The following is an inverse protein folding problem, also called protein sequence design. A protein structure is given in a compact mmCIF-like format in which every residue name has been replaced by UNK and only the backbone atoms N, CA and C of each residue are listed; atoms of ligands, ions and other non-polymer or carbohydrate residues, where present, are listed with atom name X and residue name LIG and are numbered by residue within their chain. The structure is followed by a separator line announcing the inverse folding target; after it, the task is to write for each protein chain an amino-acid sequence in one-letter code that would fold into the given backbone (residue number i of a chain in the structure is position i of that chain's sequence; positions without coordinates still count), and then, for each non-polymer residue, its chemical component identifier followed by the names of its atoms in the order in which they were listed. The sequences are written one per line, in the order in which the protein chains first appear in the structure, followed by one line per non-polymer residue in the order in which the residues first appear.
data_IF_894758698108
#
_entry.id   IF_894758698108
#
_cell.length_a   1.000
_cell.length_b   1.000
_cell.length_c   1.000
_cell.angle_alpha   90.00
_cell.angle_beta   90.00
_cell.angle_gamma   90.00
#
_symmetry.space_group_name_H-M   'P 1'
#
loop_
_entity.id
_entity.type
_entity.pdbx_description
1 polymer ?
#
# COMPACT_ATOMS: atom_id res chain seq x y z
N UNK A 1 23.09 5.26 2.58
CA UNK A 1 22.50 4.50 2.32
C UNK A 1 21.83 4.06 4.04
N UNK A 2 19.87 3.71 3.19
CA UNK A 2 19.63 3.31 4.22
C UNK A 2 19.56 1.61 4.06
N UNK A 3 20.00 1.51 5.28
CA UNK A 3 20.17 -0.21 5.43
C UNK A 3 19.00 -0.88 5.34
N UNK A 4 18.38 -1.01 4.37
CA UNK A 4 17.35 -1.38 4.25
C UNK A 4 17.30 -3.38 5.00
N UNK A 5 17.86 -3.70 4.97
CA UNK A 5 17.58 -5.15 5.81
C UNK A 5 17.55 -5.11 7.52
N UNK A 6 18.24 -3.92 7.73
CA UNK A 6 18.44 -3.42 9.14
C UNK A 6 16.64 -2.92 9.61
N UNK A 7 16.23 -2.12 8.81
CA UNK A 7 14.90 -1.63 8.66
C UNK A 7 13.77 -2.79 8.59
N UNK A 8 14.24 -4.00 7.68
CA UNK A 8 12.75 -4.92 7.97
C UNK A 8 13.42 -5.59 8.90
N UNK A 9 14.31 -6.16 9.30
CA UNK A 9 14.39 -6.92 10.74
C UNK A 9 13.92 -6.33 11.98
N UNK A 10 13.92 -4.67 12.08
CA UNK A 10 13.40 -4.26 12.95
C UNK A 10 11.76 -4.01 12.83
N UNK A 11 10.89 -3.92 11.86
CA UNK A 11 10.28 -3.70 11.75
C UNK A 11 9.55 -5.56 12.12
N UNK A 12 10.25 -6.63 11.47
CA UNK A 12 9.33 -7.63 11.96
C UNK A 12 9.41 -8.12 13.27
N UNK A 13 11.12 -8.03 13.64
CA UNK A 13 10.97 -7.86 15.57
C UNK A 13 9.71 -7.65 16.22
N UNK A 14 9.62 -5.87 15.74
CA UNK A 14 8.93 -5.23 16.26
C UNK A 14 7.17 -5.82 16.41
N UNK A 15 6.57 -6.66 15.58
CA UNK A 15 5.88 -7.22 15.09
C UNK A 15 5.78 -8.79 15.76
N UNK A 16 7.00 -9.18 16.26
CA UNK A 16 6.93 -10.36 16.76
C UNK A 16 6.64 -11.35 15.54
N UNK A 17 6.99 -10.82 14.67
CA UNK A 17 7.12 -12.33 13.65
C UNK A 17 9.05 -12.24 13.10
N UNK A 18 8.82 -13.62 13.24
CA UNK A 18 9.95 -14.70 12.51
C UNK A 18 10.95 -13.98 11.89
N UNK A 19 12.16 -13.72 12.00
CA UNK A 19 13.08 -13.20 10.61
C UNK A 19 13.56 -14.75 10.08
N UNK A 20 12.92 -14.28 8.86
CA UNK A 20 13.34 -15.24 7.99
C UNK A 20 13.91 -14.53 6.51
N UNK A 21 14.94 -14.98 5.62
CA UNK A 21 15.07 -14.48 4.49
C UNK A 21 14.18 -14.20 3.66
N UNK A 22 13.63 -15.15 3.00
CA UNK A 22 11.96 -14.40 2.16
C UNK A 22 11.44 -13.08 2.57
N UNK A 23 10.92 -13.18 3.81
CA UNK A 23 10.65 -12.26 4.40
C UNK A 23 11.47 -10.52 4.23
N UNK A 24 12.49 -10.79 5.13
CA UNK A 24 13.52 -9.54 4.62
C UNK A 24 13.54 -9.15 3.21
N UNK A 25 13.52 -9.99 2.03
CA UNK A 25 13.34 -9.74 0.86
C UNK A 25 12.44 -9.10 0.43
N UNK A 26 10.91 -9.70 0.49
CA UNK A 26 10.03 -9.51 0.58
C UNK A 26 9.67 -7.70 0.68
N UNK A 27 9.93 -7.44 2.55
CA UNK A 27 10.20 -6.19 2.95
C UNK A 27 11.07 -5.52 2.08
N UNK A 28 12.13 -5.32 1.60
CA UNK A 28 13.25 -4.70 1.15
C UNK A 28 12.98 -4.26 -0.06
N UNK A 29 11.98 -5.10 -1.06
CA UNK A 29 11.50 -4.73 -2.33
C UNK A 29 10.33 -3.64 -1.83
N UNK A 30 9.22 -3.85 -1.11
CA UNK A 30 8.59 -3.15 -0.66
C UNK A 30 9.29 -1.68 -0.27
N UNK A 31 10.08 -2.00 0.47
CA UNK A 31 10.70 -0.19 1.01
C UNK A 31 11.13 0.41 0.21
N UNK A 32 11.81 -0.56 -1.10
CA UNK A 32 12.49 0.18 -1.90
C UNK A 32 11.70 0.81 -3.36
N UNK A 33 10.57 0.38 -3.01
CA UNK A 33 9.62 1.18 -4.07
C UNK A 33 9.15 2.37 -3.41
N UNK A 34 8.78 2.03 -2.08
CA UNK A 34 7.82 3.35 -1.60
C UNK A 34 6.65 4.05 -2.04
N UNK A 35 6.21 3.02 -2.84
CA UNK A 35 4.78 3.68 -3.11
C UNK A 35 3.77 1.99 -3.31
N UNK A 36 2.53 1.98 -3.17
CA UNK A 36 1.86 1.20 -3.56
C UNK A 36 2.47 0.04 -4.81
N UNK A 37 2.43 -0.69 -4.80
CA UNK A 37 2.83 -1.66 -6.00
C UNK A 37 2.09 -3.10 -6.31
N UNK A 38 1.70 -3.06 -7.61
CA UNK A 38 0.58 -4.36 -7.55
C UNK A 38 1.70 -5.05 -7.68
N UNK A 39 0.93 -6.84 -7.22
CA UNK A 39 1.88 -8.19 -6.85
C UNK A 39 2.48 -8.56 -8.04
N UNK A 40 2.31 -8.56 -9.10
CA UNK A 40 2.89 -8.66 -10.44
C UNK A 40 4.41 -7.92 -10.91
N UNK A 41 4.07 -6.76 -10.29
CA UNK A 41 5.70 -6.35 -11.11
C UNK A 41 6.61 -6.51 -9.11
N UNK A 42 5.69 -7.10 -8.41
CA UNK A 42 6.84 -7.59 -6.78
C UNK A 42 7.49 -8.67 -7.57
N UNK A 43 6.69 -9.65 -7.60
CA UNK A 43 6.72 -10.64 -8.08
C UNK A 43 7.71 -10.99 -9.38
N UNK A 44 7.82 -9.86 -10.50
CA UNK A 44 8.54 -9.88 -11.22
C UNK A 44 10.16 -9.70 -10.98
N UNK A 45 9.83 -8.77 -10.06
CA UNK A 45 10.93 -7.72 -8.76
C UNK A 45 12.27 -9.00 -8.62
N UNK A 46 11.23 -9.88 -7.32
CA UNK A 46 11.35 -10.96 -6.80
C UNK A 46 11.53 -12.03 -7.46
N UNK A 47 11.97 -12.34 -8.96
CA UNK A 47 11.68 -13.07 -10.03
C UNK A 47 13.26 -14.35 -9.71
N UNK A 48 13.17 -15.44 -9.39
CA UNK A 48 14.39 -16.59 -9.14
C UNK A 48 14.77 -16.35 -8.02
N UNK A 49 14.77 -15.11 -6.51
CA UNK A 49 15.02 -14.85 -5.58
C UNK A 49 14.21 -15.51 -4.31
N UNK A 50 12.73 -15.09 -4.69
CA UNK A 50 11.59 -15.83 -3.63
C UNK A 50 10.67 -16.40 -4.55
N UNK A 51 10.30 -17.66 -4.60
CA UNK A 51 8.91 -18.23 -5.20
C UNK A 51 7.73 -17.90 -5.13
N UNK A 52 7.01 -17.79 -6.14
CA UNK A 52 5.69 -17.23 -6.36
C UNK A 52 4.91 -17.54 -4.85
N UNK A 53 4.84 -19.18 -4.73
CA UNK A 53 3.72 -19.45 -2.67
C UNK A 53 4.27 -18.80 -1.88
N UNK A 54 5.38 -18.73 -1.99
CA UNK A 54 6.34 -18.16 -0.87
C UNK A 54 5.96 -16.64 -0.92
N UNK A 55 5.62 -15.39 -2.07
CA UNK A 55 5.59 -14.41 -1.89
C UNK A 55 3.95 -14.22 -1.26
N UNK A 56 3.22 -15.18 -1.63
CA UNK A 56 2.20 -15.23 -1.45
C UNK A 56 1.62 -15.32 0.04
N UNK A 57 2.72 -16.14 0.37
CA UNK A 57 2.55 -16.43 1.89
C UNK A 57 3.26 -15.03 2.72
N UNK A 58 4.09 -15.11 2.36
CA UNK A 58 4.92 -13.72 2.82
C UNK A 58 3.92 -12.14 3.20
N UNK A 59 3.21 -12.02 1.89
CA UNK A 59 2.18 -11.03 2.19
C UNK A 59 1.13 -11.67 2.79
N UNK A 60 0.59 -12.50 3.40
CA UNK A 60 -0.70 -12.76 3.77
C UNK A 60 -0.38 -12.70 5.36
N UNK A 61 0.93 -13.16 5.85
CA UNK A 61 1.85 -13.18 6.98
C UNK A 61 1.59 -11.75 7.55
N UNK A 62 2.21 -10.70 6.51
CA UNK A 62 2.43 -8.94 6.88
C UNK A 62 0.77 -8.68 6.77
N UNK A 63 0.13 -8.69 6.29
CA UNK A 63 -1.79 -8.15 6.24
C UNK A 63 -1.86 -8.91 7.54
N UNK A 64 -2.29 -10.12 7.92
CA UNK A 64 -1.84 -10.44 9.24
C UNK A 64 -1.86 -9.63 10.25
N UNK A 65 -0.26 -8.77 10.25
CA UNK A 65 0.00 -8.28 11.59
C UNK A 65 -0.49 -7.04 10.83
N UNK A 66 -1.24 -6.43 10.06
CA UNK A 66 -1.79 -5.30 9.61
C UNK A 66 0.14 -4.09 9.36
N UNK A 67 0.46 -4.94 8.82
CA UNK A 67 1.37 -3.59 8.20
C UNK A 67 1.98 -3.86 6.74
N UNK A 68 0.80 -4.70 6.29
CA UNK A 68 0.47 -4.37 4.47
C UNK A 68 -1.09 -3.75 4.22
N UNK A 69 -0.98 -3.19 3.25
CA UNK A 69 -2.60 -3.01 2.82
C UNK A 69 -2.64 -3.68 1.57
N UNK A 70 -4.11 -4.34 1.22
CA UNK A 70 -4.24 -4.85 -0.10
C UNK A 70 -5.41 -4.13 -0.68
N UNK A 71 -5.51 -3.50 -2.11
CA UNK A 71 -6.35 -3.03 -2.81
C UNK A 71 -6.47 -3.24 -3.99
N UNK A 72 -7.79 -3.17 -4.93
CA UNK A 72 -7.56 -3.44 -6.17
C UNK A 72 -7.57 -2.13 -6.89
N UNK A 73 -6.89 -1.99 -7.79
CA UNK A 73 -6.87 -1.13 -8.69
C UNK A 73 -7.88 -1.18 -9.90
N UNK A 74 -8.19 -0.14 -10.85
CA UNK A 74 -9.09 0.11 -11.78
C UNK A 74 -9.18 -1.15 -13.06
N UNK A 75 -7.93 -1.55 -13.26
CA UNK A 75 -7.78 -1.74 -13.97
C UNK A 75 -7.28 -3.88 -14.03
N UNK A 76 -8.45 -3.91 -12.51
CA UNK A 76 -8.80 -5.43 -11.63
C UNK A 76 -6.97 -5.92 -11.04
N UNK A 77 -6.06 -5.51 -11.13
CA UNK A 77 -4.74 -5.65 -10.57
C UNK A 77 -4.76 -5.55 -9.05
N UNK A 78 -4.40 -6.46 -8.17
CA UNK A 78 -4.29 -6.46 -6.72
C UNK A 78 -2.88 -5.57 -6.60
N UNK A 79 -3.31 -4.69 -5.79
CA UNK A 79 -2.35 -3.86 -5.59
C UNK A 79 -1.79 -3.98 -3.55
N UNK A 80 -0.72 -3.95 -3.26
CA UNK A 80 0.24 -3.98 -1.92
C UNK A 80 0.79 -2.68 -1.56
N UNK A 81 0.76 -2.19 -0.50
CA UNK A 81 1.25 -0.92 0.08
C UNK A 81 2.24 -1.27 1.43
N UNK A 82 2.83 -1.26 1.84
CA UNK A 82 3.38 -0.72 3.54
C UNK A 82 2.63 -0.11 4.41
N UNK A 83 2.01 -0.45 5.54
CA UNK A 83 1.74 0.68 6.62
C UNK A 83 2.78 1.03 7.56
N UNK A 84 3.33 1.64 7.75
CA UNK A 84 4.63 2.19 8.88
C UNK A 84 3.61 3.07 9.38
N UNK A 85 4.53 3.07 10.92
CA UNK A 85 3.41 3.72 11.90
C UNK A 85 3.21 5.47 12.05
N UNK A 86 4.16 5.90 10.68
CA UNK A 86 3.70 7.36 10.57
C UNK A 86 3.18 7.78 9.54
N UNK A 87 2.02 6.91 8.86
CA UNK A 87 1.14 7.45 7.68
C UNK A 87 0.41 8.18 8.23
N UNK A 88 0.20 9.08 7.93
CA UNK A 88 -0.95 10.02 8.22
C UNK A 88 -1.62 9.26 6.67
N UNK A 89 -3.34 9.67 7.29
CA UNK A 89 -4.44 9.52 6.54
C UNK A 89 -3.84 9.66 4.89
N UNK A 90 -3.97 8.83 4.18
CA UNK A 90 -3.67 9.24 2.60
C UNK A 90 -4.77 8.48 1.61
N UNK A 91 -4.88 9.17 0.84
CA UNK A 91 -5.60 8.77 -0.36
C UNK A 91 -4.65 8.08 -1.47
N UNK A 92 -5.65 7.51 -2.59
CA UNK A 92 -4.67 7.32 -3.74
C UNK A 92 -5.40 7.85 -5.22
N UNK A 93 -3.90 7.84 -6.28
CA UNK A 93 -4.22 8.59 -7.42
C UNK A 93 -4.17 7.55 -8.52
N UNK A 94 -4.73 7.37 -9.18
CA UNK A 94 -4.76 6.33 -10.18
C UNK A 94 -4.40 6.33 -11.53
N UNK A 95 -3.12 6.44 -12.84
CA UNK A 95 -3.22 6.80 -13.98
C UNK A 95 -3.89 5.72 -14.55
N UNK A 96 -5.00 5.95 -15.52
CA UNK A 96 -5.37 4.90 -15.93
C UNK A 96 -4.85 4.49 -17.66
N UNK A 97 -3.90 5.22 -17.81
CA UNK A 97 -3.34 5.04 -19.04
C UNK A 97 -1.79 3.69 -18.65
N UNK A 98 -1.21 4.13 -17.71
CA UNK A 98 -0.01 3.50 -17.30
C UNK A 98 0.17 2.48 -15.87
N UNK A 99 -1.23 2.68 -15.28
CA UNK A 99 -1.62 1.74 -14.24
C UNK A 99 -1.00 2.55 -12.82
N UNK A 100 -0.03 3.36 -12.81
CA UNK A 100 0.60 4.59 -11.85
C UNK A 100 -0.09 4.48 -10.02
N UNK A 101 0.35 4.53 -9.34
CA UNK A 101 -0.65 4.45 -8.15
C UNK A 101 0.43 5.51 -7.56
N UNK A 102 -0.10 6.64 -7.09
CA UNK A 102 0.46 7.57 -6.33
C UNK A 102 -0.34 8.08 -5.09
N UNK A 103 0.22 8.05 -3.70
CA UNK A 103 -0.11 8.34 -2.18
C UNK A 103 -0.41 9.61 -2.73
N UNK A 104 -1.34 10.31 -2.22
CA UNK A 104 -1.91 11.96 -2.40
C UNK A 104 -2.67 12.07 -0.60
N UNK A 105 -1.85 13.25 0.04
CA UNK A 105 -2.63 13.80 1.11
C UNK A 105 -3.59 14.73 0.67
N UNK A 106 -4.74 14.80 1.36
CA UNK A 106 -5.63 15.86 0.95
C UNK A 106 -5.58 17.07 2.41
N UNK A 107 -5.87 17.80 2.14
CA UNK A 107 -5.91 19.16 3.11
C UNK A 107 -6.81 18.84 4.07
N UNK A 108 -6.27 19.23 5.19
CA UNK A 108 -6.66 19.12 6.64
C UNK A 108 -8.11 19.64 6.33
N UNK A 109 -8.58 20.61 6.07
CA UNK A 109 -9.77 21.13 6.25
C UNK A 109 -11.20 19.97 4.80
N UNK A 110 -10.40 19.56 4.18
CA UNK A 110 -11.01 18.92 3.05
C UNK A 110 -11.24 17.64 4.04
N UNK A 111 -10.54 16.69 5.25
CA UNK A 111 -10.85 15.66 5.84
C UNK A 111 -11.96 16.21 6.87
N UNK A 112 -11.58 17.16 7.81
CA UNK A 112 -12.57 17.87 8.53
C UNK A 112 -13.66 17.90 7.67
N UNK A 113 -14.10 18.39 6.79
CA UNK A 113 -15.40 18.33 6.54
C UNK A 113 -16.16 16.72 6.11
N UNK A 114 -14.99 16.01 5.11
CA UNK A 114 -15.29 14.86 5.07
C UNK A 114 -16.07 13.86 6.61
N UNK A 115 -15.14 14.28 7.69
CA UNK A 115 -15.42 13.24 8.65
C UNK A 115 -16.71 14.26 9.26
N UNK A 116 -17.27 15.37 8.94
CA UNK A 116 -18.38 15.69 9.38
C UNK A 116 -19.87 15.22 8.38
N UNK A 117 -19.65 15.13 7.22
CA UNK A 117 -20.43 14.13 6.55
C UNK A 117 -20.72 12.72 6.86
N UNK A 118 -19.53 12.23 7.13
CA UNK A 118 -19.78 10.67 7.43
C UNK A 118 -19.98 10.85 8.56
N UNK A 119 -20.15 11.45 9.61
CA UNK A 119 -21.08 11.52 11.06
C UNK A 119 -22.47 11.57 10.82
N UNK A 120 -22.85 12.21 9.57
CA UNK A 120 -24.19 12.58 9.54
C UNK A 120 -24.50 11.22 8.40
N UNK A 121 -24.38 10.45 8.19
CA UNK A 121 -24.43 9.29 7.64
C UNK A 121 -24.38 8.29 8.16
N UNK A 122 -23.48 7.88 8.90
CA UNK A 122 -23.70 6.94 10.58
C UNK A 122 -25.25 7.21 11.21
N UNK A 123 -25.66 8.64 11.29
CA UNK A 123 -26.70 9.25 12.46
C UNK A 123 -27.74 8.07 11.32
N UNK A 124 -27.76 8.79 9.92
CA UNK A 124 -29.11 8.81 9.14
C UNK A 124 -29.44 7.37 9.11
N UNK A 125 -27.91 6.56 8.86
CA UNK A 125 -28.35 4.92 8.67
C UNK A 125 -28.19 3.87 9.52
N UNK A 126 -28.14 4.46 10.89
CA UNK A 126 -27.53 3.88 11.94
C UNK A 126 -26.01 2.79 11.90
N UNK A 127 -25.58 3.18 11.23
CA UNK A 127 -24.14 2.47 10.91
C UNK A 127 -23.24 3.15 11.59
N UNK A 128 -21.80 2.48 11.83
CA UNK A 128 -20.21 2.80 12.13
C UNK A 128 -19.71 2.27 11.08
N UNK A 129 -18.90 3.43 10.48
CA UNK A 129 -18.34 3.71 9.74
C UNK A 129 -16.86 4.03 10.25
N UNK A 130 -15.82 2.90 9.90
CA UNK A 130 -14.76 2.15 10.96
C UNK A 130 -13.67 2.99 9.39
N UNK A 131 -13.79 3.47 8.33
CA UNK A 131 -12.67 3.80 7.69
C UNK A 131 -13.49 4.26 6.34
N UNK A 132 -12.48 5.24 5.39
CA UNK A 132 -13.19 6.00 4.60
C UNK A 132 -11.64 5.84 3.39
N UNK A 133 -12.04 5.89 2.59
CA UNK A 133 -11.12 6.08 1.05
C UNK A 133 -11.34 7.20 0.02
N UNK A 134 -10.43 7.89 -0.45
CA UNK A 134 -11.04 8.77 -1.77
C UNK A 134 -10.01 8.36 -2.94
N UNK A 135 -10.65 7.78 -3.82
CA UNK A 135 -9.78 7.29 -4.88
C UNK A 135 -10.03 8.62 -5.95
N UNK A 136 -8.80 8.85 -6.84
CA UNK A 136 -8.80 9.87 -8.02
C UNK A 136 -8.16 8.92 -9.01
N UNK A 137 -8.62 9.24 -10.22
CA UNK A 137 -8.43 8.82 -11.65
C UNK A 137 -8.31 9.59 -12.57
N UNK A 138 -7.12 9.38 -13.50
CA UNK A 138 -6.49 10.92 -14.04
C UNK A 138 -5.75 10.18 -15.13
N UNK A 139 -4.97 10.89 -16.25
CA UNK A 139 -3.71 10.73 -16.72
C UNK A 139 -2.81 11.46 -16.35
N UNK A 140 -1.69 10.84 -16.62
CA UNK A 140 -0.49 11.68 -16.60
C UNK A 140 -0.20 12.49 -17.40
N UNK A 141 -0.13 13.73 -17.31
CA UNK A 141 0.20 15.26 -18.14
C UNK A 141 1.67 15.27 -18.48
N UNK A 142 2.50 14.30 -17.89
CA UNK A 142 3.80 14.39 -18.13
C UNK A 142 4.56 12.85 -18.33
N UNK A 143 5.96 12.83 -18.77
CA UNK A 143 6.61 11.68 -19.40
C UNK A 143 6.37 11.02 -17.78
N UNK A 144 5.78 10.12 -16.89
CA UNK A 144 6.11 9.27 -15.96
C UNK A 144 6.85 8.20 -16.50
N UNK A 145 7.74 7.46 -15.36
CA UNK A 145 8.51 6.31 -15.90
C UNK A 145 7.98 5.06 -16.49
N UNK A 146 6.63 4.92 -16.13
CA UNK A 146 5.95 3.94 -17.11
C UNK A 146 4.88 4.50 -17.71
N UNK A 147 4.59 5.30 -18.33
CA UNK A 147 4.02 5.88 -19.18
C UNK A 147 4.93 5.76 -20.31
N UNK A 148 4.62 4.93 -21.64
CA UNK A 148 5.18 5.34 -22.83
C UNK A 148 4.71 6.04 -23.80
#
# INVERSE_FOLDING_TARGET
MKNMIEDSKKILSKHSVSITNPRILVLEALLEFGNPITIDELQSKLQGVVAKSTLYRVLNDLKKIKILNEFTSPDNSTVVELILEDHSHHHHLFCSDCGEVIDVELSEEFETMLNKEIMQVQKKFNFEITDHRVEMFGLCTEECSNCK
#
